data_IF_283911969169
#
_entry.id   IF_283911969169
#
_cell.length_a   1.000
_cell.length_b   1.000
_cell.length_c   1.000
_cell.angle_alpha   90.00
_cell.angle_beta   90.00
_cell.angle_gamma   90.00
#
_symmetry.space_group_name_H-M   'P 1'
#
loop_
_entity.id
_entity.type
_entity.pdbx_description
1 polymer ?
#
# COMPACT_ATOMS: atom_id res chain seq x y z
N UNK A 1 -86.44 34.00 18.21
CA UNK A 1 -84.96 34.98 17.47
C UNK A 1 -83.72 35.04 18.49
N UNK A 2 -83.64 35.09 20.17
CA UNK A 2 -82.42 34.93 20.58
C UNK A 2 -81.71 33.66 20.79
N UNK A 3 -82.69 32.11 20.85
CA UNK A 3 -82.54 31.09 20.81
C UNK A 3 -81.41 30.23 19.85
N UNK A 4 -81.81 31.21 18.31
CA UNK A 4 -80.86 30.08 17.43
C UNK A 4 -79.74 30.97 17.56
N UNK A 5 -79.29 32.39 17.16
CA UNK A 5 -78.41 33.10 17.80
C UNK A 5 -77.01 32.83 18.90
N UNK A 6 -78.08 32.22 20.10
CA UNK A 6 -77.07 31.86 20.91
C UNK A 6 -76.23 30.17 20.87
N UNK A 7 -76.68 29.53 19.80
CA UNK A 7 -76.54 27.65 19.38
C UNK A 7 -75.82 28.35 17.99
N UNK A 8 -75.71 28.80 17.39
CA UNK A 8 -74.49 29.68 15.95
C UNK A 8 -73.44 30.17 16.70
N UNK A 9 -73.56 30.87 18.20
CA UNK A 9 -72.09 31.23 18.64
C UNK A 9 -71.76 30.01 19.16
N UNK A 10 -72.41 29.38 20.29
CA UNK A 10 -72.03 28.04 21.19
C UNK A 10 -70.78 26.93 19.67
N UNK A 11 -71.34 26.67 18.59
CA UNK A 11 -71.24 25.99 17.69
C UNK A 11 -69.47 26.49 16.92
N UNK A 12 -69.88 27.84 16.70
CA UNK A 12 -68.69 28.52 16.78
C UNK A 12 -67.03 28.89 17.23
N UNK A 13 -67.39 28.58 18.45
CA UNK A 13 -66.68 28.51 19.75
C UNK A 13 -65.90 27.47 19.87
N UNK A 14 -66.88 26.26 19.68
CA UNK A 14 -66.69 24.82 19.82
C UNK A 14 -65.83 24.37 18.26
N UNK A 15 -65.94 24.57 17.43
CA UNK A 15 -65.13 24.65 15.73
C UNK A 15 -63.84 25.24 16.18
N UNK A 16 -64.05 26.68 16.42
CA UNK A 16 -62.53 26.75 16.96
C UNK A 16 -61.80 26.50 18.06
N UNK A 17 -62.28 26.07 18.75
CA UNK A 17 -61.48 25.48 19.41
C UNK A 17 -60.88 24.20 19.57
N UNK A 18 -61.88 23.22 18.39
CA UNK A 18 -61.18 21.87 18.14
C UNK A 18 -59.99 22.41 16.78
N UNK A 19 -60.10 23.07 16.22
CA UNK A 19 -59.42 23.66 15.76
C UNK A 19 -57.93 24.19 15.82
N UNK A 20 -58.34 24.65 16.93
CA UNK A 20 -56.58 25.20 17.88
C UNK A 20 -56.24 23.97 18.03
N UNK A 21 -56.76 22.81 18.88
CA UNK A 21 -56.15 21.33 19.43
C UNK A 21 -55.39 21.08 18.18
N UNK A 22 -56.38 20.73 17.05
CA UNK A 22 -55.43 19.79 15.88
C UNK A 22 -54.10 20.91 15.72
N UNK A 23 -53.91 22.02 15.68
CA UNK A 23 -52.98 22.53 14.86
C UNK A 23 -51.94 22.09 16.03
N UNK A 24 -52.21 22.38 17.26
CA UNK A 24 -51.57 22.32 18.40
C UNK A 24 -50.85 21.00 18.70
N UNK A 25 -51.56 19.93 18.23
CA UNK A 25 -51.16 18.67 18.17
C UNK A 25 -50.24 18.39 16.91
N UNK A 26 -50.99 18.89 15.53
CA UNK A 26 -49.47 18.60 14.55
C UNK A 26 -48.74 19.52 14.44
N UNK A 27 -48.49 20.33 15.24
CA UNK A 27 -47.19 21.32 15.45
C UNK A 27 -46.23 20.79 16.35
N UNK A 28 -46.86 19.94 17.53
CA UNK A 28 -46.21 18.98 18.57
C UNK A 28 -45.59 17.73 17.76
N UNK A 29 -46.16 16.84 17.05
CA UNK A 29 -45.51 16.06 16.01
C UNK A 29 -44.83 16.47 15.22
N UNK A 30 -44.89 17.72 14.51
CA UNK A 30 -44.32 18.22 13.41
C UNK A 30 -42.51 18.18 14.12
N UNK A 31 -42.64 18.82 15.27
CA UNK A 31 -41.68 19.13 16.21
C UNK A 31 -40.49 17.97 16.86
N UNK A 32 -41.51 17.45 17.50
CA UNK A 32 -41.44 16.08 17.52
C UNK A 32 -40.20 14.90 16.31
N UNK A 33 -41.04 14.98 15.48
CA UNK A 33 -40.20 14.57 14.19
C UNK A 33 -38.93 15.42 13.34
N UNK A 34 -38.92 16.76 14.16
CA UNK A 34 -37.61 17.73 13.34
C UNK A 34 -36.78 17.53 14.49
N UNK A 35 -37.04 17.38 15.82
CA UNK A 35 -35.83 16.59 17.08
C UNK A 35 -35.25 15.16 17.14
N UNK A 36 -35.88 14.42 15.96
CA UNK A 36 -35.82 13.03 15.72
C UNK A 36 -34.67 13.27 14.56
N UNK A 37 -35.43 13.47 13.48
CA UNK A 37 -34.67 13.95 12.45
C UNK A 37 -33.38 14.54 12.69
N UNK A 38 -32.73 15.80 13.91
CA UNK A 38 -31.74 16.28 14.36
C UNK A 38 -31.08 15.22 15.11
N UNK A 39 -31.71 14.27 15.99
CA UNK A 39 -31.03 13.41 16.69
C UNK A 39 -30.15 12.33 15.67
N UNK A 40 -30.99 11.84 14.64
CA UNK A 40 -30.41 10.86 13.52
C UNK A 40 -29.26 11.24 12.92
N UNK A 41 -29.37 12.88 12.45
CA UNK A 41 -28.06 13.79 11.63
C UNK A 41 -26.95 13.25 12.47
N UNK A 42 -26.84 14.42 13.70
CA UNK A 42 -25.82 14.22 14.87
C UNK A 42 -25.69 12.96 15.45
N UNK A 43 -26.34 11.65 14.94
CA UNK A 43 -26.00 10.12 15.11
C UNK A 43 -24.61 10.09 14.22
N UNK A 44 -25.49 10.86 12.82
CA UNK A 44 -24.54 10.19 11.29
C UNK A 44 -23.24 11.20 11.36
N UNK A 45 -23.18 12.26 11.91
CA UNK A 45 -22.45 13.49 12.12
C UNK A 45 -21.15 12.29 13.41
N UNK A 46 -21.84 12.21 14.50
CA UNK A 46 -21.09 10.93 15.03
C UNK A 46 -20.61 9.62 14.67
N UNK A 47 -21.43 9.44 13.72
CA UNK A 47 -20.47 8.32 13.26
C UNK A 47 -19.91 8.28 11.50
N UNK A 48 -19.29 9.68 11.76
CA UNK A 48 -18.23 10.38 10.71
C UNK A 48 -17.04 9.30 11.54
N UNK A 49 -16.49 8.22 11.15
CA UNK A 49 -15.58 7.66 10.94
C UNK A 49 -14.47 8.20 11.26
N UNK A 50 -13.89 9.07 12.30
CA UNK A 50 -12.43 9.40 12.75
C UNK A 50 -11.64 9.18 11.56
N UNK A 51 -11.31 9.74 10.61
CA UNK A 51 -10.50 9.55 9.62
C UNK A 51 -9.36 9.08 10.13
N UNK A 52 -8.82 7.86 10.45
CA UNK A 52 -7.33 7.53 10.91
C UNK A 52 -6.12 8.25 10.20
N UNK A 53 -5.36 9.46 11.03
CA UNK A 53 -4.40 9.64 10.56
C UNK A 53 -3.44 8.84 10.11
N UNK A 54 -2.34 9.09 9.38
CA UNK A 54 -1.01 8.20 8.55
C UNK A 54 -0.73 7.95 9.99
N UNK A 55 -0.16 8.66 10.60
CA UNK A 55 0.74 8.32 11.84
C UNK A 55 -0.07 7.29 13.05
N UNK A 56 -1.48 7.53 13.16
CA UNK A 56 -1.86 6.72 13.96
C UNK A 56 -2.61 5.34 13.15
N UNK A 57 -2.39 5.40 11.95
CA UNK A 57 -2.46 4.11 11.19
C UNK A 57 -0.71 3.66 11.33
N UNK A 58 -0.05 4.15 11.01
CA UNK A 58 1.61 3.56 11.38
C UNK A 58 1.53 3.19 12.98
N UNK A 59 1.73 3.87 13.33
CA UNK A 59 1.77 3.29 14.94
C UNK A 59 0.44 2.04 15.43
N UNK A 60 -0.44 2.33 14.76
CA UNK A 60 -1.76 0.68 15.17
C UNK A 60 -1.00 -0.70 14.37
N UNK A 61 -0.39 -0.16 13.33
CA UNK A 61 0.21 -1.25 12.08
C UNK A 61 0.91 -2.24 12.75
N UNK A 62 2.32 -1.13 13.31
CA UNK A 62 3.31 -1.50 14.45
C UNK A 62 3.30 -1.83 15.44
N UNK A 63 1.98 -1.80 15.91
CA UNK A 63 1.93 -2.27 17.41
C UNK A 63 1.32 -3.51 17.06
N UNK A 64 -0.34 -3.56 15.93
CA UNK A 64 -0.65 -5.24 15.86
C UNK A 64 0.47 -6.19 14.95
N UNK A 65 1.28 -5.58 14.49
CA UNK A 65 2.32 -6.64 13.95
C UNK A 65 3.35 -7.13 14.82
N UNK A 66 3.39 -6.45 15.83
CA UNK A 66 4.21 -7.21 17.04
C UNK A 66 3.49 -7.59 18.42
N UNK A 67 1.66 -7.77 18.14
CA UNK A 67 1.20 -8.57 19.27
C UNK A 67 0.81 -9.92 18.40
N UNK A 68 0.98 -9.66 16.85
CA UNK A 68 1.03 -11.35 16.24
C UNK A 68 2.21 -12.43 15.78
N UNK A 69 3.47 -11.08 16.10
CA UNK A 69 4.76 -12.12 16.40
C UNK A 69 5.25 -11.49 14.79
N UNK A 70 4.81 -11.01 14.17
CA UNK A 70 5.64 -10.84 12.60
C UNK A 70 6.97 -10.31 13.01
N UNK A 71 7.81 -11.23 11.85
CA UNK A 71 9.33 -11.60 11.70
C UNK A 71 9.82 -9.62 12.23
N UNK A 72 10.76 -9.35 12.92
CA UNK A 72 11.31 -8.63 13.22
C UNK A 72 11.26 -7.70 11.37
N UNK A 73 12.38 -8.27 10.93
CA UNK A 73 12.91 -7.47 9.53
C UNK A 73 11.21 -6.73 8.20
N UNK A 74 9.99 -7.78 9.00
CA UNK A 74 8.89 -7.35 8.21
C UNK A 74 8.48 -5.87 8.94
N UNK A 75 8.41 -5.94 10.33
CA UNK A 75 7.97 -4.89 11.10
C UNK A 75 9.19 -3.46 10.72
N UNK A 76 10.32 -4.00 11.04
CA UNK A 76 11.37 -3.17 10.54
C UNK A 76 11.61 -2.07 9.32
N UNK A 77 10.62 -3.13 8.74
CA UNK A 77 10.30 -1.85 6.99
C UNK A 77 9.38 -0.74 6.91
N UNK A 78 8.82 -0.73 7.97
CA UNK A 78 7.87 0.35 8.50
C UNK A 78 8.76 1.32 9.34
N UNK A 79 9.63 0.96 9.61
CA UNK A 79 11.17 2.43 10.15
C UNK A 79 12.41 2.57 8.99
N UNK A 80 12.12 1.88 8.00
CA UNK A 80 13.12 1.93 6.91
C UNK A 80 12.03 2.96 5.74
N UNK A 81 10.88 3.04 5.94
CA UNK A 81 10.14 3.11 4.31
C UNK A 81 8.70 3.15 4.55
N UNK A 82 8.34 4.33 4.95
CA UNK A 82 6.65 4.69 5.45
C UNK A 82 5.89 3.72 4.36
N UNK A 83 5.67 3.93 3.18
CA UNK A 83 5.25 3.51 1.90
C UNK A 83 5.12 1.95 2.26
N UNK A 84 5.94 0.76 2.80
CA UNK A 84 5.96 -0.62 3.00
C UNK A 84 4.57 -0.74 4.31
N UNK A 85 3.97 0.06 4.40
CA UNK A 85 2.86 0.40 5.37
C UNK A 85 1.24 -0.59 5.49
N UNK A 86 0.87 -0.83 3.88
CA UNK A 86 0.09 -1.96 3.57
C UNK A 86 0.64 -3.02 3.35
N UNK A 87 1.68 -3.61 3.08
CA UNK A 87 2.45 -4.66 2.72
C UNK A 87 2.89 -4.83 4.17
N UNK A 88 2.96 -4.56 5.15
CA UNK A 88 3.13 -4.77 6.48
C UNK A 88 1.89 -5.35 6.74
N UNK A 89 0.50 -4.93 7.15
CA UNK A 89 -0.73 -4.75 7.48
C UNK A 89 -1.21 -5.86 6.76
N UNK A 90 -1.34 -6.38 5.51
CA UNK A 90 -1.47 -7.34 4.99
C UNK A 90 -0.64 -8.17 4.99
N UNK A 91 0.16 -8.19 5.58
CA UNK A 91 1.23 -9.35 5.54
C UNK A 91 0.75 -11.06 6.18
N UNK A 92 -0.14 -11.01 7.63
CA UNK A 92 -0.91 -12.04 8.06
C UNK A 92 -1.73 -12.67 6.14
N UNK A 93 -2.71 -11.97 5.64
CA UNK A 93 -3.33 -12.54 5.02
C UNK A 93 -2.53 -13.30 3.85
N UNK A 94 -1.40 -12.29 3.11
CA UNK A 94 -1.11 -12.19 2.12
C UNK A 94 0.60 -13.41 2.22
N UNK A 95 0.63 -13.02 3.10
CA UNK A 95 2.68 -13.81 3.27
C UNK A 95 2.25 -15.54 3.07
N UNK A 96 1.22 -16.28 2.57
CA UNK A 96 0.83 -17.97 2.02
C UNK A 96 0.49 -17.73 1.12
N UNK A 97 0.55 -16.83 -0.04
CA UNK A 97 0.01 -16.53 -1.52
C UNK A 97 0.96 -16.80 -2.11
N UNK A 98 1.24 -17.63 -3.09
CA UNK A 98 2.02 -17.99 -4.25
C UNK A 98 2.36 -16.40 -4.87
N UNK A 99 3.55 -16.53 -5.55
CA UNK A 99 4.09 -14.96 -6.09
C UNK A 99 3.57 -15.03 -7.53
N UNK A 100 3.31 -13.81 -7.82
CA UNK A 100 3.42 -13.91 -9.64
C UNK A 100 4.16 -14.49 -10.11
N UNK A 101 3.74 -15.35 -11.03
CA UNK A 101 5.51 -15.88 -11.97
C UNK A 101 5.77 -14.81 -12.83
N UNK A 102 4.88 -13.85 -13.04
CA UNK A 102 4.87 -12.65 -14.39
C UNK A 102 4.93 -11.63 -14.11
N UNK A 103 5.55 -10.50 -14.35
CA UNK A 103 5.53 -9.22 -14.91
C UNK A 103 3.95 -8.83 -15.12
N UNK A 104 3.54 -7.67 -15.24
CA UNK A 104 2.44 -7.30 -16.15
C UNK A 104 2.34 -6.55 -17.45
N UNK A 105 3.29 -5.90 -17.52
CA UNK A 105 3.79 -5.65 -18.69
C UNK A 105 5.58 -4.94 -18.58
N UNK A 106 6.04 -5.72 -19.73
CA UNK A 106 7.48 -5.22 -20.12
C UNK A 106 7.64 -4.63 -21.89
N UNK A 107 8.66 -3.41 -21.79
CA UNK A 107 9.15 -3.06 -22.87
C UNK A 107 10.65 -3.36 -23.09
N UNK A 108 11.10 -3.91 -23.78
CA UNK A 108 12.25 -5.06 -24.10
C UNK A 108 13.47 -3.28 -24.83
N UNK A 109 14.14 -3.24 -23.92
CA UNK A 109 14.65 -1.83 -23.97
C UNK A 109 14.69 -0.88 -22.96
N UNK A 110 13.65 -0.75 -22.30
CA UNK A 110 13.22 -0.35 -21.01
C UNK A 110 13.35 -0.65 -19.72
N UNK A 111 14.18 -0.62 -18.74
CA UNK A 111 14.41 -1.63 -17.51
C UNK A 111 13.36 -0.68 -16.21
N UNK A 112 12.37 -2.11 -16.54
CA UNK A 112 10.79 -1.15 -15.45
C UNK A 112 12.03 -1.14 -13.86
N UNK A 113 10.87 -0.06 -13.45
CA UNK A 113 10.81 0.07 -12.03
C UNK A 113 10.55 -1.36 -10.91
N UNK A 114 10.91 -2.10 -10.66
CA UNK A 114 10.50 -3.27 -9.54
C UNK A 114 10.61 -2.67 -7.99
N UNK A 115 9.12 -3.07 -7.45
CA UNK A 115 9.29 -2.19 -6.02
C UNK A 115 9.76 -3.76 -5.11
N UNK A 116 10.48 -3.85 -4.49
CA UNK A 116 11.01 -5.01 -3.70
C UNK A 116 10.07 -5.36 -2.80
N UNK A 117 9.45 -4.79 -2.20
CA UNK A 117 7.99 -4.84 -1.26
C UNK A 117 6.66 -4.82 -1.88
N UNK A 118 7.00 -5.17 -3.43
CA UNK A 118 5.45 -5.00 -4.26
C UNK A 118 4.90 -6.59 -3.71
N UNK A 119 3.32 -6.82 -2.98
CA UNK A 119 2.81 -7.52 -3.19
C UNK A 119 3.07 -8.80 -3.74
N UNK A 120 2.90 -8.70 -5.20
CA UNK A 120 2.90 -9.91 -5.95
C UNK A 120 4.55 -10.70 -5.60
N UNK A 121 5.57 -10.15 -4.84
CA UNK A 121 6.55 -10.88 -4.95
C UNK A 121 7.12 -10.66 -3.41
N UNK A 122 6.79 -9.47 -2.87
CA UNK A 122 7.29 -9.47 -1.80
C UNK A 122 7.11 -10.45 -0.42
N UNK A 123 6.16 -11.05 -0.65
CA UNK A 123 6.27 -11.72 0.42
C UNK A 123 6.55 -13.68 0.46
N UNK A 124 7.40 -13.82 -1.13
CA UNK A 124 7.58 -15.05 -1.42
C UNK A 124 8.88 -15.28 -0.50
N UNK A 125 9.23 -16.59 0.02
CA UNK A 125 10.24 -16.76 0.61
C UNK A 125 11.76 -16.14 0.01
N UNK A 126 12.81 -15.99 0.58
CA UNK A 126 14.29 -15.27 0.36
C UNK A 126 14.90 -15.84 1.54
N UNK A 127 15.17 -16.78 1.46
CA UNK A 127 16.30 -17.39 2.71
C UNK A 127 15.78 -17.71 3.32
N UNK A 128 16.36 -16.87 4.68
CA UNK A 128 15.76 -17.12 6.29
C UNK A 128 14.43 -15.80 6.39
N UNK A 129 14.55 -15.26 5.39
CA UNK A 129 13.11 -14.02 5.28
C UNK A 129 12.37 -14.16 4.20
N UNK A 130 12.16 -13.11 3.71
CA UNK A 130 11.08 -12.73 2.28
C UNK A 130 11.87 -11.51 1.63
N UNK A 131 11.35 -11.66 0.06
CA UNK A 131 11.73 -10.50 -1.26
C UNK A 131 12.07 -9.37 -0.40
N UNK A 132 10.69 -8.70 0.20
CA UNK A 132 10.48 -7.74 1.15
C UNK A 132 11.39 -7.63 1.53
N UNK A 133 12.15 -7.76 2.56
CA UNK A 133 13.17 -7.87 3.40
C UNK A 133 14.54 -7.97 3.05
N UNK A 134 15.08 -8.96 1.95
CA UNK A 134 16.02 -9.37 1.80
C UNK A 134 16.60 -9.44 0.61
N UNK A 135 15.49 -9.12 -0.36
CA UNK A 135 15.48 -9.39 -2.19
C UNK A 135 15.99 -8.17 -2.94
N UNK A 136 17.09 -7.40 -2.64
CA UNK A 136 17.52 -6.27 -3.32
C UNK A 136 17.86 -6.93 -4.39
N UNK A 137 18.96 -8.04 -4.58
CA UNK A 137 19.87 -8.63 -5.44
C UNK A 137 18.98 -9.03 -6.31
N UNK A 138 18.35 -9.80 -5.91
CA UNK A 138 17.32 -10.32 -7.49
C UNK A 138 16.30 -9.53 -7.68
N UNK A 139 15.60 -8.33 -6.95
CA UNK A 139 15.14 -7.45 -7.91
C UNK A 139 15.62 -6.56 -8.96
N UNK A 140 16.86 -6.51 -8.39
CA UNK A 140 17.76 -5.68 -9.24
C UNK A 140 18.36 -6.43 -10.79
N UNK A 141 18.21 -7.80 -10.61
CA UNK A 141 18.24 -8.12 -11.28
C UNK A 141 16.97 -8.63 -12.14
N UNK A 142 16.40 -8.83 -11.79
CA UNK A 142 14.48 -8.95 -12.19
C UNK A 142 14.61 -7.88 -13.43
N UNK A 143 14.45 -6.55 -12.58
CA UNK A 143 15.02 -5.36 -13.71
C UNK A 143 15.68 -5.76 -15.05
N UNK A 144 16.81 -5.67 -14.85
CA UNK A 144 17.77 -5.48 -15.53
C UNK A 144 17.38 -6.68 -16.72
N UNK A 145 17.33 -8.02 -16.22
CA UNK A 145 16.61 -9.58 -17.31
C UNK A 145 15.25 -9.07 -17.97
N UNK A 146 14.11 -8.76 -17.44
CA UNK A 146 13.41 -8.30 -18.11
C UNK A 146 13.11 -7.12 -19.11
N UNK A 147 13.89 -6.15 -18.80
CA UNK A 147 14.41 -4.50 -19.47
C UNK A 147 15.21 -5.13 -20.59
N UNK A 148 15.83 -5.82 -20.55
CA UNK A 148 17.19 -6.08 -21.64
C UNK A 148 16.49 -7.07 -22.66
N UNK A 149 15.56 -8.30 -21.81
CA UNK A 149 15.31 -9.21 -22.88
C UNK A 149 13.55 -9.29 -23.17
N UNK A 150 12.95 -8.36 -22.54
CA UNK A 150 11.43 -8.28 -22.53
C UNK A 150 10.95 -9.57 -21.86
N UNK A 151 11.38 -10.35 -21.03
CA UNK A 151 10.98 -11.65 -20.75
C UNK A 151 10.29 -11.49 -19.43
N UNK A 152 8.86 -11.49 -19.45
CA UNK A 152 8.14 -11.24 -18.10
C UNK A 152 8.39 -12.21 -16.99
N UNK A 153 8.63 -13.37 -17.17
CA UNK A 153 9.10 -14.34 -16.30
C UNK A 153 9.81 -13.93 -14.85
N UNK A 154 10.75 -12.89 -15.44
CA UNK A 154 11.96 -12.29 -14.58
C UNK A 154 11.04 -12.09 -13.68
N UNK A 155 10.93 -12.52 -12.84
CA UNK A 155 10.32 -12.07 -11.27
C UNK A 155 11.42 -11.39 -10.32
N UNK A 156 10.93 -10.79 -8.92
CA UNK A 156 12.11 -10.70 -7.53
C UNK A 156 11.39 -12.04 -6.87
N UNK A 157 10.43 -12.65 -7.35
CA UNK A 157 10.76 -14.22 -6.93
C UNK A 157 11.46 -15.55 -7.20
N UNK A 158 12.00 -15.10 -8.73
CA UNK A 158 12.99 -16.13 -8.97
C UNK A 158 14.24 -15.61 -8.41
N UNK A 159 15.03 -15.21 -7.45
CA UNK A 159 15.90 -15.20 -6.79
C UNK A 159 16.83 -16.55 -6.37
N UNK A 160 17.82 -16.42 -7.04
CA UNK A 160 18.94 -17.20 -5.89
C UNK A 160 19.74 -17.44 -5.31
N UNK A 161 20.01 -17.91 -4.15
CA UNK A 161 20.50 -18.24 -3.07
C UNK A 161 21.45 -19.36 -3.09
N UNK A 162 22.24 -18.65 -2.25
CA UNK A 162 23.33 -20.03 -1.87
C UNK A 162 23.11 -21.03 -0.43
N UNK A 163 23.44 -22.49 -0.31
CA UNK A 163 23.19 -23.06 0.65
C UNK A 163 23.30 -22.45 1.76
N UNK A 164 23.72 -21.79 2.41
CA UNK A 164 23.39 -20.71 3.46
C UNK A 164 23.01 -19.49 3.39
N UNK A 165 21.47 -19.73 2.63
CA UNK A 165 20.78 -19.15 2.25
C UNK A 165 20.86 -17.15 2.33
N UNK A 166 22.10 -16.93 1.55
CA UNK A 166 22.87 -15.67 1.33
C UNK A 166 22.45 -15.00 -0.72
N UNK A 167 22.20 -14.11 -0.66
CA UNK A 167 22.31 -13.98 -1.63
C UNK A 167 23.85 -13.94 -2.66
N UNK A 168 24.18 -14.62 -3.56
CA UNK A 168 25.38 -15.36 -3.58
C UNK A 168 25.94 -14.38 -4.82
N UNK A 169 27.11 -14.23 -3.97
CA UNK A 169 27.75 -12.58 -5.17
C UNK A 169 27.95 -12.85 -6.54
N UNK A 170 27.99 -14.66 -6.75
CA UNK A 170 28.58 -14.88 -7.97
C UNK A 170 26.73 -14.81 -8.90
N UNK A 171 25.57 -15.10 -8.04
CA UNK A 171 24.78 -14.82 -8.30
C UNK A 171 24.09 -13.91 -9.33
N UNK A 172 24.54 -12.32 -9.60
CA UNK A 172 24.63 -11.23 -10.23
C UNK A 172 25.20 -11.48 -11.38
N UNK A 173 26.57 -12.20 -11.17
CA UNK A 173 27.13 -12.80 -12.79
C UNK A 173 26.76 -13.42 -13.24
N UNK A 174 25.75 -14.58 -12.44
CA UNK A 174 25.17 -16.08 -13.41
C UNK A 174 24.18 -15.90 -13.50
N UNK A 175 23.23 -15.28 -12.95
CA UNK A 175 22.32 -15.26 -13.13
C UNK A 175 21.35 -14.72 -14.52
N UNK A 176 22.60 -13.88 -15.02
CA UNK A 176 22.25 -12.96 -16.37
C UNK A 176 22.17 -14.32 -17.06
N UNK A 177 22.76 -15.53 -17.23
CA UNK A 177 23.10 -16.20 -18.55
C UNK A 177 21.58 -17.24 -18.20
N UNK A 178 20.85 -17.25 -17.15
CA UNK A 178 19.65 -17.76 -17.30
C UNK A 178 18.80 -16.95 -18.31
N UNK A 179 18.71 -15.82 -19.02
CA UNK A 179 17.97 -14.97 -19.70
C UNK A 179 19.20 -14.66 -21.03
N UNK A 180 20.12 -15.40 -21.29
CA UNK A 180 20.95 -15.00 -22.42
C UNK A 180 22.48 -14.08 -22.31
N UNK A 181 21.96 -13.19 -21.02
CA UNK A 181 22.92 -11.68 -20.57
C UNK A 181 24.37 -12.78 -20.59
N UNK A 182 25.34 -11.49 -20.73
CA UNK A 182 26.97 -11.39 -20.26
C UNK A 182 27.00 -10.58 -19.42
N UNK A 183 27.16 -11.01 -17.95
CA UNK A 183 27.21 -10.27 -16.97
C UNK A 183 28.67 -10.45 -16.48
N UNK A 184 29.66 -9.38 -15.86
CA UNK A 184 30.74 -9.70 -15.05
C UNK A 184 30.87 -8.44 -13.99
N UNK A 185 31.47 -9.18 -13.46
CA UNK A 185 31.62 -8.07 -12.08
C UNK A 185 33.38 -7.12 -11.98
N UNK A 186 33.24 -5.71 -11.55
CA UNK A 186 34.51 -5.28 -12.14
C UNK A 186 34.25 -3.83 -10.62
N UNK A 187 35.03 -3.66 -10.27
CA UNK A 187 35.61 -2.53 -9.60
C UNK A 187 35.52 -1.38 -10.52
N UNK A 188 34.44 -0.61 -10.64
CA UNK A 188 34.30 0.44 -11.51
C UNK A 188 34.65 1.70 -10.98
N UNK A 189 35.36 2.84 -11.66
CA UNK A 189 35.68 4.00 -11.14
C UNK A 189 34.13 4.80 -12.01
N UNK A 190 34.02 5.97 -11.24
CA UNK A 190 32.70 6.64 -11.92
C UNK A 190 32.81 6.75 -13.43
N UNK A 191 33.38 7.39 -14.20
CA UNK A 191 34.12 7.01 -15.67
C UNK A 191 33.79 6.37 -16.19
N UNK A 192 34.06 4.95 -15.88
CA UNK A 192 33.51 3.34 -16.45
C UNK A 192 32.12 3.39 -16.06
N UNK A 193 31.10 3.93 -15.21
CA UNK A 193 30.12 3.60 -14.53
C UNK A 193 29.42 4.10 -15.43
N UNK A 194 29.81 5.90 -16.08
CA UNK A 194 29.23 6.34 -17.18
C UNK A 194 29.11 6.34 -18.37
N UNK A 195 30.10 5.48 -18.77
CA UNK A 195 30.67 4.95 -19.92
C UNK A 195 29.67 3.76 -20.10
N UNK A 196 29.38 2.43 -19.55
CA UNK A 196 28.58 1.62 -19.32
C UNK A 196 27.16 2.01 -19.70
N UNK A 197 26.90 3.16 -18.48
CA UNK A 197 25.52 3.51 -19.06
C UNK A 197 25.29 4.26 -20.28
N UNK A 198 25.83 4.85 -21.01
CA UNK A 198 26.27 5.73 -22.52
C UNK A 198 26.04 4.63 -23.51
N UNK A 199 26.73 3.53 -23.71
CA UNK A 199 26.50 2.55 -23.80
C UNK A 199 25.17 2.09 -24.25
N UNK A 200 24.37 2.18 -22.84
CA UNK A 200 23.06 1.53 -22.88
C UNK A 200 23.03 0.30 -21.99
N UNK A 201 24.51 0.05 -21.15
CA UNK A 201 24.81 -1.24 -20.27
C UNK A 201 24.14 -0.82 -18.75
N UNK A 202 22.74 -1.43 -18.28
CA UNK A 202 22.87 -1.24 -17.07
C UNK A 202 23.79 -1.69 -16.04
N UNK A 203 23.94 -0.91 -15.05
CA UNK A 203 24.91 -1.32 -13.55
C UNK A 203 24.17 -1.39 -12.63
N UNK A 204 24.18 -2.81 -11.72
CA UNK A 204 23.72 -3.47 -10.63
C UNK A 204 25.05 -2.70 -9.66
N UNK A 205 25.11 -1.98 -8.76
CA UNK A 205 25.82 -1.46 -7.77
C UNK A 205 25.69 -2.06 -6.30
N UNK A 206 26.63 -3.38 -5.77
CA UNK A 206 26.56 -3.48 -4.06
C UNK A 206 26.93 -1.73 -3.52
N UNK A 207 26.16 -1.10 -3.05
CA UNK A 207 26.28 0.19 -2.27
C UNK A 207 26.19 0.17 -0.72
N UNK A 208 27.27 0.59 0.56
CA UNK A 208 27.43 0.26 1.37
C UNK A 208 26.58 1.57 2.23
N UNK A 209 26.83 1.45 3.35
CA UNK A 209 26.08 2.72 4.54
C UNK A 209 26.27 4.33 3.92
N UNK A 210 25.08 4.48 3.35
CA UNK A 210 25.75 6.18 3.17
C UNK A 210 24.03 6.60 2.48
N UNK A 211 23.88 7.32 1.57
CA UNK A 211 22.96 8.39 1.01
C UNK A 211 21.18 7.05 0.52
N UNK A 212 21.83 5.81 0.21
CA UNK A 212 20.80 5.04 0.20
C UNK A 212 20.61 4.07 0.62
N UNK A 213 21.36 3.44 1.96
CA UNK A 213 21.05 2.97 2.50
C UNK A 213 21.69 3.10 3.94
N UNK A 214 21.52 2.18 4.95
CA UNK A 214 22.14 2.25 6.32
C UNK A 214 22.54 1.17 6.48
N UNK A 215 22.31 -0.09 5.52
CA UNK A 215 23.42 -1.57 5.45
C UNK A 215 24.01 -1.35 4.65
N UNK A 216 24.15 -2.55 3.78
CA UNK A 216 24.52 -3.20 2.17
C UNK A 216 23.23 -2.87 1.94
N UNK A 217 23.18 -2.43 0.45
CA UNK A 217 21.80 -2.80 -0.58
C UNK A 217 22.64 -2.82 -2.05
N UNK A 218 21.42 -3.37 -2.81
CA UNK A 218 22.15 -3.46 -4.52
C UNK A 218 20.96 -1.80 -4.83
N UNK A 219 21.63 -1.56 -5.84
CA UNK A 219 20.83 -0.67 -6.77
C UNK A 219 21.06 -0.55 -8.19
N UNK A 220 20.15 -0.78 -9.28
CA UNK A 220 20.83 -0.37 -10.66
C UNK A 220 20.37 0.78 -11.25
N UNK A 221 21.98 1.54 -11.66
CA UNK A 221 21.89 2.31 -12.36
C UNK A 221 21.58 2.37 -13.89
N UNK A 222 20.54 2.91 -14.30
CA UNK A 222 19.70 2.74 -15.89
C UNK A 222 20.41 4.06 -17.12
N UNK A 223 21.07 4.91 -16.41
CA UNK A 223 21.27 5.91 -17.50
C UNK A 223 22.21 7.00 -16.70
N UNK A 224 22.56 7.99 -17.44
CA UNK A 224 23.62 9.08 -16.78
C UNK A 224 23.12 10.09 -18.24
N UNK A 225 23.69 11.45 -17.35
CA UNK A 225 23.22 12.95 -18.08
C UNK A 225 24.73 13.66 -18.19
#
# INVERSE_FOLDING_TARGET
>A
LYFITAAVICVGIISTALILRTRKEEAKETAAKIEQQNREKDAEEKKEEKIETFEERLARVKEEAGKKGYPKGVIELLDKNEETIDFVEDYEEKKDLPAAETLDAVTQGEIPLLIQWDERWGYAPYGNSIVAVSGCGPTCMAMVAAGLTGDMTATPANGYLDEENNTYWKFMSEAGKNWGLSCYESDMTQAQIMSELQAGHPVICSVGPGDFTQNGHFIVLVGCE
#
